data_IF_239301309259
#
_entry.id   IF_239301309259
#
_cell.length_a   1.000
_cell.length_b   1.000
_cell.length_c   1.000
_cell.angle_alpha   90.00
_cell.angle_beta   90.00
_cell.angle_gamma   90.00
#
_symmetry.space_group_name_H-M   'P 1'
#
loop_
_entity.id
_entity.type
_entity.pdbx_description
1 polymer ?
#
# COMPACT_ATOMS: atom_id res chain seq x y z
N UNK A 1 -0.07 25.29 3.86
CA UNK A 1 1.42 24.68 3.98
C UNK A 1 1.29 23.32 4.42
N UNK A 2 1.91 22.46 4.57
CA UNK A 2 1.54 20.93 5.82
C UNK A 2 3.04 21.06 6.37
N UNK A 3 3.95 21.74 6.53
CA UNK A 3 5.39 21.43 6.68
C UNK A 3 5.12 22.61 8.59
N UNK A 4 6.10 22.40 9.07
CA UNK A 4 6.38 22.99 10.34
C UNK A 4 7.51 23.92 10.44
N UNK A 5 7.31 25.11 11.32
CA UNK A 5 7.99 26.25 11.44
C UNK A 5 9.64 25.56 11.47
N UNK A 6 9.88 24.21 11.84
CA UNK A 6 11.17 23.94 11.67
C UNK A 6 11.73 23.14 10.64
N UNK A 7 10.52 22.14 10.05
CA UNK A 7 10.70 21.66 8.36
C UNK A 7 11.19 23.44 7.53
N UNK A 8 10.12 23.77 7.75
CA UNK A 8 10.31 25.15 6.63
C UNK A 8 11.84 25.91 6.56
N UNK A 9 12.53 26.07 8.26
CA UNK A 9 13.95 26.69 8.54
C UNK A 9 14.87 25.40 8.00
N UNK A 10 14.46 24.31 7.75
CA UNK A 10 15.29 23.56 6.95
C UNK A 10 15.29 23.12 5.42
N UNK A 11 15.02 23.87 5.04
CA UNK A 11 14.59 23.75 3.58
C UNK A 11 15.73 25.00 2.88
N UNK A 12 15.93 24.91 1.78
CA UNK A 12 16.63 25.88 0.34
C UNK A 12 15.77 26.85 0.42
N UNK A 13 15.54 28.47 0.63
CA UNK A 13 14.33 29.28 -0.09
C UNK A 13 15.11 29.43 -1.55
N UNK A 14 16.30 29.85 -2.06
CA UNK A 14 16.64 29.55 -3.42
C UNK A 14 15.94 28.42 -4.25
N UNK A 15 16.10 27.12 -3.77
CA UNK A 15 15.86 26.06 -4.17
C UNK A 15 14.23 25.99 -4.19
N UNK A 16 13.58 26.35 -2.88
CA UNK A 16 11.69 26.19 -2.91
C UNK A 16 11.07 26.72 -4.17
N UNK A 17 11.85 27.95 -4.36
CA UNK A 17 11.19 28.95 -5.25
C UNK A 17 11.41 28.91 -6.69
N UNK A 18 12.56 28.20 -7.03
CA UNK A 18 12.95 27.81 -8.05
C UNK A 18 11.86 26.57 -8.65
N UNK A 19 11.63 25.59 -7.53
CA UNK A 19 10.51 24.48 -7.69
C UNK A 19 9.04 24.91 -7.78
N UNK A 20 8.81 25.78 -7.37
CA UNK A 20 7.31 26.39 -7.44
C UNK A 20 7.47 27.02 -8.77
N UNK A 21 8.72 28.43 -9.25
CA UNK A 21 8.83 28.66 -10.80
C UNK A 21 8.48 27.84 -11.42
N UNK A 22 9.06 26.30 -11.28
CA UNK A 22 8.80 24.93 -12.59
C UNK A 22 7.86 24.68 -12.26
N UNK A 23 6.84 25.20 -11.71
CA UNK A 23 5.12 24.44 -11.58
C UNK A 23 4.66 24.91 -13.03
N UNK A 24 4.20 23.78 -14.38
CA UNK A 24 3.27 23.95 -15.08
C UNK A 24 2.18 24.48 -14.85
N UNK A 25 2.05 25.39 -16.01
CA UNK A 25 0.27 25.69 -15.68
C UNK A 25 -0.56 24.83 -16.27
N UNK A 26 -1.62 25.40 -14.89
CA UNK A 26 -2.58 24.48 -14.93
C UNK A 26 -2.13 23.27 -13.82
N UNK A 27 -1.29 23.44 -13.56
CA UNK A 27 -0.75 22.40 -12.30
C UNK A 27 -0.48 23.55 -10.75
N UNK A 28 -0.23 22.64 -9.75
CA UNK A 28 -0.13 22.69 -8.26
C UNK A 28 0.52 22.43 -7.55
N UNK A 29 1.79 22.62 -7.00
CA UNK A 29 2.62 21.77 -6.32
C UNK A 29 1.97 22.24 -4.95
N UNK A 30 1.63 20.63 -4.54
CA UNK A 30 0.49 20.85 -3.47
C UNK A 30 1.45 20.99 -1.77
N UNK A 31 2.75 20.66 -1.71
CA UNK A 31 3.83 20.90 -0.51
C UNK A 31 3.85 21.69 -0.70
N UNK A 32 4.45 22.53 -1.64
CA UNK A 32 5.07 23.82 -1.63
C UNK A 32 3.97 24.94 -1.70
N UNK A 33 3.14 25.06 -2.52
CA UNK A 33 2.03 26.24 -2.57
C UNK A 33 0.70 25.22 -1.81
N UNK A 34 0.92 24.64 -0.49
CA UNK A 34 -0.38 24.10 0.15
C UNK A 34 -1.32 23.70 -1.00
N UNK A 35 -2.32 22.92 -0.10
CA UNK A 35 -3.61 21.60 -0.90
C UNK A 35 -4.59 23.10 -1.39
N UNK A 36 -5.34 22.85 -2.28
CA UNK A 36 -6.85 23.72 -2.69
C UNK A 36 -7.61 22.73 -2.62
N UNK A 37 -7.88 21.80 -1.19
CA UNK A 37 -8.59 20.72 -1.39
C UNK A 37 -8.14 19.67 0.49
N UNK A 38 -8.41 18.42 0.23
CA UNK A 38 -7.71 18.12 1.53
C UNK A 38 -6.68 18.19 2.18
N UNK A 39 -6.24 17.89 3.02
CA UNK A 39 -4.48 17.78 3.90
C UNK A 39 -3.72 16.84 3.02
N UNK A 40 -2.53 17.43 2.94
CA UNK A 40 -1.27 16.12 2.51
C UNK A 40 -0.40 16.57 3.06
N UNK A 41 0.40 15.53 3.15
CA UNK A 41 2.09 15.53 3.68
C UNK A 41 2.96 15.16 3.11
N UNK A 42 4.04 15.48 2.84
CA UNK A 42 4.95 15.46 2.07
C UNK A 42 6.29 15.50 2.59
N UNK A 43 7.83 15.16 2.30
CA UNK A 43 8.69 15.52 2.48
C UNK A 43 9.58 15.57 1.21
N UNK A 44 9.90 17.17 1.09
CA UNK A 44 10.96 17.39 0.26
C UNK A 44 12.20 17.21 0.45
N UNK A 45 12.75 16.91 1.55
CA UNK A 45 13.92 16.82 1.69
C UNK A 45 14.46 15.47 1.40
N UNK A 46 13.41 14.08 1.74
CA UNK A 46 13.72 12.64 1.21
C UNK A 46 14.64 11.92 2.52
N UNK A 47 14.42 11.02 2.45
CA UNK A 47 15.11 9.86 3.37
C UNK A 47 16.28 9.10 2.80
N UNK A 48 17.40 9.01 3.35
CA UNK A 48 18.57 8.18 2.95
C UNK A 48 18.05 6.34 2.93
N UNK A 49 17.48 5.78 1.14
CA UNK A 49 17.33 4.73 1.33
C UNK A 49 18.02 3.56 0.22
N UNK A 50 19.54 3.31 0.56
CA UNK A 50 19.94 2.43 0.09
C UNK A 50 20.49 2.78 -1.26
N UNK A 51 21.02 4.01 -1.03
CA UNK A 51 21.42 4.85 -2.44
C UNK A 51 20.95 5.29 -3.22
N UNK A 52 19.36 6.02 -2.85
CA UNK A 52 18.37 6.18 -3.72
C UNK A 52 17.61 7.33 -2.66
N UNK A 53 17.34 8.48 -2.69
CA UNK A 53 16.50 9.82 -1.89
C UNK A 53 15.34 8.83 -1.98
N UNK A 54 14.73 8.71 -0.92
CA UNK A 54 13.28 8.40 -0.83
C UNK A 54 12.14 10.08 -0.46
N UNK A 55 11.49 10.28 -1.26
CA UNK A 55 10.21 11.08 -0.25
C UNK A 55 9.26 10.49 -0.53
N UNK A 56 8.10 10.65 0.51
CA UNK A 56 7.10 10.32 0.85
C UNK A 56 6.23 11.20 0.70
N UNK A 57 5.23 11.25 0.32
CA UNK A 57 3.75 12.05 -0.16
C UNK A 57 2.65 11.30 0.58
N UNK A 58 1.82 11.76 1.91
CA UNK A 58 0.87 10.90 2.72
C UNK A 58 -0.68 11.30 2.79
N UNK A 59 -1.56 10.79 2.92
CA UNK A 59 -3.00 11.40 3.12
C UNK A 59 -4.15 11.79 2.53
N UNK A 60 -5.18 12.57 2.75
CA UNK A 60 -6.46 12.23 1.64
C UNK A 60 -5.73 13.39 0.53
N UNK A 61 -5.03 14.49 0.70
CA UNK A 61 -4.78 15.40 -0.99
C UNK A 61 -3.95 14.89 -1.80
N UNK A 62 -3.22 13.24 -1.63
CA UNK A 62 -2.23 12.86 -2.64
C UNK A 62 -3.17 12.81 -4.42
N UNK A 63 -2.78 13.31 -5.19
CA UNK A 63 -3.31 13.34 -6.43
C UNK A 63 -3.62 12.07 -6.74
N UNK A 64 -4.48 11.90 -7.45
CA UNK A 64 -4.80 10.48 -8.61
C UNK A 64 -3.77 10.81 -9.86
N UNK A 65 -3.64 12.09 -10.35
CA UNK A 65 -2.74 12.38 -11.28
C UNK A 65 -1.73 13.07 -11.13
N UNK A 66 -0.47 13.02 -11.29
CA UNK A 66 0.01 13.60 -10.41
C UNK A 66 1.38 14.43 -11.71
N UNK A 67 2.62 15.04 -11.73
CA UNK A 67 3.78 14.83 -12.17
C UNK A 67 4.69 15.69 -10.78
N UNK A 68 6.17 14.62 -11.38
CA UNK A 68 7.48 15.12 -10.25
C UNK A 68 8.12 15.92 -10.94
N UNK A 69 8.36 17.57 -10.20
CA UNK A 69 9.25 18.34 -10.63
C UNK A 69 10.36 17.93 -9.28
N UNK A 70 11.43 18.19 -10.03
CA UNK A 70 12.87 18.37 -9.62
C UNK A 70 13.61 19.66 -9.95
N UNK A 71 14.56 19.78 -8.88
CA UNK A 71 15.46 21.07 -8.71
C UNK A 71 16.78 21.06 -8.50
N UNK A 72 17.33 21.43 -8.86
CA UNK A 72 19.20 20.91 -8.56
C UNK A 72 19.84 22.47 -7.74
N UNK A 73 20.86 22.51 -6.88
CA UNK A 73 21.16 23.38 -6.79
C UNK A 73 22.28 24.44 -7.73
N UNK A 74 22.42 23.61 -8.92
CA UNK A 74 23.01 24.42 -10.10
C UNK A 74 22.23 25.23 -10.86
N UNK A 75 20.61 24.71 -10.48
CA UNK A 75 19.84 25.85 -11.20
C UNK A 75 18.78 24.96 -12.27
N UNK A 76 19.23 23.52 -12.07
CA UNK A 76 18.48 23.22 -13.17
C UNK A 76 17.21 22.44 -12.98
N UNK A 77 15.88 22.58 -13.49
CA UNK A 77 14.90 22.20 -13.16
C UNK A 77 14.67 20.99 -14.24
N UNK A 78 13.68 20.32 -13.68
CA UNK A 78 13.06 19.67 -14.28
C UNK A 78 11.59 18.86 -14.40
N UNK A 79 10.90 18.83 -15.17
CA UNK A 79 9.13 17.88 -14.76
C UNK A 79 9.15 16.51 -15.43
N UNK A 80 8.62 15.58 -14.72
CA UNK A 80 8.28 14.66 -15.49
C UNK A 80 6.86 14.55 -16.56
N UNK A 81 6.62 13.85 -16.96
CA UNK A 81 5.67 13.18 -17.82
C UNK A 81 4.64 13.31 -16.58
N UNK A 82 3.37 12.81 -17.18
CA UNK A 82 2.14 13.18 -15.88
C UNK A 82 1.54 11.29 -15.78
N UNK A 83 1.90 11.81 -14.33
CA UNK A 83 1.97 9.92 -13.97
C UNK A 83 0.72 9.63 -13.17
N UNK A 84 0.21 8.49 -13.07
CA UNK A 84 -1.21 8.21 -12.59
C UNK A 84 -1.13 6.85 -11.49
N UNK A 85 -1.57 7.24 -10.43
CA UNK A 85 -1.54 6.46 -9.20
C UNK A 85 -2.67 5.27 -9.81
N UNK A 86 -2.47 4.15 -9.72
CA UNK A 86 -3.12 3.24 -9.86
C UNK A 86 -3.73 2.89 -8.25
N UNK A 87 -3.10 2.82 -7.24
CA UNK A 87 -3.32 2.17 -6.01
C UNK A 87 -3.22 3.31 -4.86
N UNK A 88 -4.15 2.50 -3.74
CA UNK A 88 -3.41 3.70 -2.26
C UNK A 88 -2.20 3.77 -1.85
N UNK A 89 -1.73 2.85 -2.07
CA UNK A 89 -0.12 2.90 -1.93
C UNK A 89 0.59 2.65 -3.29
N UNK A 90 1.64 3.89 -3.97
CA UNK A 90 2.05 3.74 -4.93
C UNK A 90 3.72 4.01 -5.03
N UNK A 91 4.59 3.74 -5.69
CA UNK A 91 6.12 4.25 -5.83
C UNK A 91 6.09 4.96 -7.33
N UNK A 92 7.15 6.21 -7.69
CA UNK A 92 7.86 6.04 -8.59
C UNK A 92 8.96 6.38 -8.31
N UNK A 93 10.05 5.65 -9.73
CA UNK A 93 11.22 6.13 -9.65
C UNK A 93 11.56 6.92 -10.68
N UNK A 94 12.50 8.14 -10.05
CA UNK A 94 12.84 9.27 -11.46
C UNK A 94 14.73 8.66 -11.60
N UNK A 95 14.67 8.60 -12.90
CA UNK A 95 16.15 8.50 -13.51
C UNK A 95 16.90 10.14 -13.43
N UNK A 96 17.70 10.46 -12.86
CA UNK A 96 17.72 11.81 -13.14
C UNK A 96 18.86 11.50 -14.48
N UNK A 97 19.41 11.02 -14.75
CA UNK A 97 20.65 10.94 -15.91
C UNK A 97 19.96 10.46 -17.00
N UNK A 98 18.69 9.84 -17.03
CA UNK A 98 17.99 10.00 -18.22
C UNK A 98 16.67 10.53 -18.40
N UNK A 99 16.47 11.44 -17.24
CA UNK A 99 15.21 12.31 -17.40
C UNK A 99 14.29 12.17 -17.58
N UNK A 100 13.76 10.39 -17.16
CA UNK A 100 12.36 9.62 -16.98
C UNK A 100 12.20 9.70 -15.11
N UNK A 101 10.58 9.51 -15.48
CA UNK A 101 10.12 8.80 -14.15
C UNK A 101 8.94 7.36 -14.24
N UNK A 102 9.02 6.39 -14.00
CA UNK A 102 8.25 5.37 -14.25
C UNK A 102 7.91 4.92 -12.82
N UNK A 103 6.53 4.92 -12.92
CA UNK A 103 5.79 3.59 -12.16
C UNK A 103 4.96 2.72 -12.37
N UNK A 104 5.08 1.43 -11.62
CA UNK A 104 4.63 0.39 -11.55
C UNK A 104 3.08 0.41 -12.62
N UNK A 105 3.31 -0.86 -13.44
CA UNK A 105 1.79 -0.43 -13.82
C UNK A 105 0.42 -1.00 -12.90
N UNK A 106 -0.78 -0.67 -13.28
CA UNK A 106 -2.06 -0.62 -12.07
C UNK A 106 -2.06 -2.57 -12.23
N UNK A 107 -1.80 -3.08 -13.48
CA UNK A 107 -1.90 -4.61 -12.97
C UNK A 107 -0.44 -5.20 -12.35
N UNK A 108 0.36 -5.05 -12.37
CA UNK A 108 2.04 -4.88 -11.40
C UNK A 108 1.48 -4.43 -9.77
N UNK A 109 1.15 -3.34 -9.42
CA UNK A 109 0.51 -2.95 -8.32
C UNK A 109 -0.10 -3.57 -7.76
N UNK A 110 -0.96 -4.14 -8.24
CA UNK A 110 -2.06 -4.76 -7.89
C UNK A 110 -1.86 -6.44 -7.36
N UNK A 111 -0.98 -6.81 -8.63
CA UNK A 111 -0.50 -7.87 -7.83
C UNK A 111 0.45 -8.39 -7.08
N UNK A 112 1.39 -7.29 -6.50
CA UNK A 112 2.44 -7.07 -5.30
C UNK A 112 1.75 -7.27 -4.23
N UNK A 113 0.56 -6.24 -4.07
CA UNK A 113 0.14 -5.98 -3.09
C UNK A 113 -1.06 -7.24 -2.54
N UNK A 114 -1.13 -8.03 -3.38
CA UNK A 114 -1.90 -9.41 -3.46
C UNK A 114 -1.19 -10.13 -2.63
N UNK A 115 0.10 -10.46 -3.42
CA UNK A 115 0.99 -11.29 -2.61
C UNK A 115 1.72 -11.09 -1.56
N UNK A 116 2.05 -9.53 -0.82
CA UNK A 116 2.64 -8.94 0.34
C UNK A 116 1.39 -9.14 1.19
N UNK A 117 0.07 -9.48 0.90
CA UNK A 117 -1.26 -9.72 1.86
C UNK A 117 -0.98 -10.99 2.39
N UNK A 118 -0.99 -11.86 1.04
CA UNK A 118 -1.35 -13.32 0.76
C UNK A 118 -0.13 -14.11 1.62
N UNK A 119 0.56 -13.78 1.02
CA UNK A 119 2.41 -14.74 1.55
C UNK A 119 2.85 -14.73 2.94
N UNK A 120 2.30 -13.24 3.77
CA UNK A 120 2.76 -13.40 5.11
C UNK A 120 1.09 -13.80 5.54
N UNK A 121 0.10 -13.92 5.48
CA UNK A 121 -1.00 -14.44 6.22
C UNK A 121 -1.00 -16.47 5.80
N UNK A 122 -0.58 -16.80 4.71
CA UNK A 122 -0.39 -18.50 4.37
C UNK A 122 0.44 -18.80 5.52
N UNK A 123 1.88 -17.96 5.61
CA UNK A 123 2.51 -18.27 6.30
C UNK A 123 2.21 -18.59 8.17
N UNK A 124 1.59 -17.57 8.49
CA UNK A 124 0.76 -17.50 9.60
C UNK A 124 -0.22 -18.58 10.35
N UNK A 125 -1.38 -18.54 9.14
CA UNK A 125 -2.38 -19.24 9.22
C UNK A 125 -1.79 -20.75 9.12
N UNK A 126 -0.76 -21.25 8.51
CA UNK A 126 -0.26 -22.14 7.73
C UNK A 126 0.58 -22.89 8.99
N UNK A 127 1.18 -21.96 9.77
CA UNK A 127 1.87 -22.68 11.12
C UNK A 127 0.86 -22.52 12.14
N UNK A 128 0.29 -22.00 12.36
CA UNK A 128 -1.59 -22.34 13.17
C UNK A 128 -2.25 -23.34 13.06
N UNK A 129 -2.16 -23.46 11.82
CA UNK A 129 -3.12 -24.86 11.06
C UNK A 129 -2.06 -26.21 11.53
N UNK A 130 -0.98 -26.29 11.31
CA UNK A 130 -0.04 -27.53 11.76
C UNK A 130 -0.09 -27.31 13.46
N UNK A 131 -0.35 -26.23 14.06
CA UNK A 131 -0.02 -26.52 15.40
C UNK A 131 -1.66 -26.61 16.28
N UNK A 132 -2.57 -26.51 15.14
CA UNK A 132 -3.68 -27.19 15.25
C UNK A 132 -3.94 -28.50 15.03
N UNK A 133 -2.99 -29.37 14.55
CA UNK A 133 -2.48 -30.61 14.08
C UNK A 133 -2.99 -30.93 12.76
N UNK A 134 -3.41 -30.51 12.39
CA UNK A 134 -3.64 -30.64 10.63
C UNK A 134 -2.74 -31.00 10.06
N UNK A 135 -3.21 -32.05 9.41
CA UNK A 135 -1.30 -32.72 8.60
C UNK A 135 -2.19 -33.63 7.33
N UNK A 136 -3.16 -33.42 6.95
CA UNK A 136 -3.78 -34.52 5.54
C UNK A 136 -3.76 -33.95 4.63
N UNK A 137 -3.48 -33.94 3.20
CA UNK A 137 -2.97 -33.03 2.34
C UNK A 137 -4.64 -32.81 2.05
N UNK A 138 -5.58 -33.40 2.50
CA UNK A 138 -6.84 -32.64 2.03
C UNK A 138 -7.14 -31.54 3.30
N UNK A 139 -6.65 -31.42 4.32
CA UNK A 139 -6.99 -29.94 5.35
C UNK A 139 -6.06 -28.77 4.81
N UNK A 140 -4.55 -29.34 4.06
CA UNK A 140 -3.90 -28.46 3.87
C UNK A 140 -4.29 -27.81 2.23
N UNK A 141 -4.88 -28.56 1.39
CA UNK A 141 -5.73 -28.11 0.29
C UNK A 141 -6.91 -27.45 0.36
N UNK A 142 -7.77 -27.63 1.52
CA UNK A 142 -9.16 -26.92 1.70
C UNK A 142 -8.27 -25.33 2.56
N UNK A 143 -7.32 -25.60 3.39
CA UNK A 143 -6.52 -24.07 3.91
C UNK A 143 -6.39 -23.57 2.71
N UNK A 144 -5.11 -23.83 1.83
CA UNK A 144 -4.97 -23.42 1.01
C UNK A 144 -5.91 -22.39 -0.15
N UNK A 145 -6.93 -23.22 -0.62
CA UNK A 145 -8.04 -22.78 -1.18
C UNK A 145 -8.78 -21.56 -0.27
N UNK A 146 -9.36 -22.07 0.72
CA UNK A 146 -10.51 -20.88 1.48
C UNK A 146 -9.53 -19.87 1.04
N UNK A 147 -8.28 -19.70 1.77
CA UNK A 147 -7.09 -18.33 1.71
C UNK A 147 -7.42 -17.41 0.13
N UNK A 148 -6.80 -18.63 -0.60
CA UNK A 148 -6.63 -18.01 -1.77
C UNK A 148 -7.97 -17.29 -2.23
N UNK A 149 -9.36 -17.88 -2.12
CA UNK A 149 -10.82 -17.73 -2.53
C UNK A 149 -11.11 -15.99 -1.60
N UNK A 150 -10.82 -16.09 -0.46
CA UNK A 150 -11.36 -15.44 0.62
C UNK A 150 -10.38 -14.13 0.12
N UNK A 151 -8.91 -14.31 0.07
CA UNK A 151 -7.87 -12.81 -0.24
C UNK A 151 -8.16 -12.26 -1.62
N UNK A 152 -8.41 -12.84 -2.22
CA UNK A 152 -8.29 -13.30 -4.01
C UNK A 152 -10.09 -12.21 -4.23
N UNK A 153 -10.86 -12.76 -3.78
CA UNK A 153 -11.93 -11.95 -4.02
C UNK A 153 -12.00 -10.96 -3.00
N UNK A 154 -11.30 -10.59 -2.07
CA UNK A 154 -11.30 -9.27 -1.27
C UNK A 154 -10.04 -8.56 -2.43
N UNK A 155 -9.14 -8.84 -2.96
CA UNK A 155 -8.17 -7.77 -3.97
C UNK A 155 -8.98 -7.45 -5.14
N UNK A 156 -9.67 -8.44 -5.62
CA UNK A 156 -10.40 -7.88 -6.73
C UNK A 156 -11.81 -6.99 -6.51
N UNK A 157 -12.12 -7.00 -5.37
CA UNK A 157 -13.31 -6.22 -5.08
C UNK A 157 -12.57 -4.49 -4.77
N UNK A 158 -11.54 -4.67 -3.82
CA UNK A 158 -10.28 -3.60 -3.49
C UNK A 158 -10.30 -2.67 -4.91
N UNK A 159 -9.68 -3.67 -6.05
CA UNK A 159 -9.12 -3.69 -7.02
C UNK A 159 -10.23 -2.74 -8.29
N UNK A 160 -11.49 -3.62 -7.79
CA UNK A 160 -12.90 -2.75 -8.88
C UNK A 160 -13.32 -1.55 -8.22
N UNK A 161 -13.48 -1.48 -6.53
CA UNK A 161 -13.93 -0.47 -6.18
C UNK A 161 -12.99 0.93 -6.52
N UNK A 162 -11.22 1.12 -6.65
CA UNK A 162 -10.69 1.90 -6.84
C UNK A 162 -10.93 2.35 -7.68
N UNK A 163 -10.80 1.19 -8.70
CA UNK A 163 -10.97 1.73 -10.44
C UNK A 163 -12.55 2.63 -10.96
N UNK A 164 -13.24 1.99 -9.98
CA UNK A 164 -14.36 2.85 -10.61
C UNK A 164 -14.82 3.77 -9.50
N UNK A 165 -13.93 4.35 -8.17
CA UNK A 165 -14.59 5.54 -7.26
C UNK A 165 -13.05 5.83 -7.21
N UNK A 166 -11.81 6.07 -7.62
CA UNK A 166 -11.01 6.59 -7.25
C UNK A 166 -10.18 5.92 -6.07
N UNK A 167 -9.03 6.92 -5.31
CA UNK A 167 -8.19 6.67 -4.43
C UNK A 167 -8.91 7.33 -3.42
N UNK A 168 -9.50 6.79 -2.49
CA UNK A 168 -10.07 7.41 -1.28
C UNK A 168 -9.37 7.31 -0.22
N UNK A 169 -9.06 8.28 0.99
CA UNK A 169 -8.72 7.73 2.29
C UNK A 169 -9.71 7.06 2.93
N UNK A 170 -11.32 6.89 2.77
CA UNK A 170 -12.31 6.45 3.42
C UNK A 170 -12.24 5.36 2.90
N UNK A 171 -11.70 4.91 2.00
CA UNK A 171 -11.63 3.03 1.38
C UNK A 171 -10.94 2.49 2.86
N UNK A 172 -10.32 3.31 3.74
CA UNK A 172 -9.35 2.27 4.55
C UNK A 172 -10.46 2.05 5.81
N UNK A 173 -11.77 2.40 6.05
CA UNK A 173 -12.97 2.84 6.84
C UNK A 173 -13.42 1.53 6.82
N UNK A 174 -13.87 0.94 5.16
CA UNK A 174 -14.30 -0.49 5.16
C UNK A 174 -13.12 -1.76 5.04
N UNK A 175 -12.07 -1.43 5.01
CA UNK A 175 -11.57 -2.52 5.37
C UNK A 175 -11.60 -3.22 6.75
N UNK A 176 -11.80 -2.90 7.95
CA UNK A 176 -12.33 -3.55 9.37
C UNK A 176 -13.54 -4.10 9.41
N UNK A 177 -14.97 -3.60 8.64
CA UNK A 177 -16.03 -4.35 8.66
C UNK A 177 -15.97 -5.77 7.78
N UNK A 178 -15.44 -5.48 6.55
CA UNK A 178 -14.82 -6.51 5.59
C UNK A 178 -14.03 -7.88 6.10
N UNK A 179 -12.93 -7.28 6.65
CA UNK A 179 -12.01 -8.48 7.49
C UNK A 179 -13.11 -9.31 8.30
N UNK A 180 -13.86 -8.89 9.39
CA UNK A 180 -14.57 -9.63 9.95
C UNK A 180 -15.57 -10.21 9.49
N UNK A 181 -16.56 -9.32 7.66
CA UNK A 181 -16.97 -10.59 7.34
C UNK A 181 -16.15 -11.63 6.66
N UNK A 182 -14.85 -11.52 6.18
CA UNK A 182 -14.08 -12.50 5.25
C UNK A 182 -13.70 -13.87 7.00
N UNK A 183 -13.66 -13.15 7.93
CA UNK A 183 -13.36 -14.05 9.01
C UNK A 183 -14.55 -15.23 9.33
N UNK A 184 -16.11 -14.53 9.23
CA UNK A 184 -16.63 -15.09 9.77
C UNK A 184 -17.17 -16.63 8.19
N UNK A 185 -16.89 -15.98 6.90
CA UNK A 185 -16.93 -16.82 5.73
C UNK A 185 -15.82 -17.89 6.11
N UNK A 186 -14.65 -17.50 6.16
CA UNK A 186 -13.54 -18.80 6.51
C UNK A 186 -14.17 -19.41 7.60
N UNK A 187 -14.31 -19.43 8.76
CA UNK A 187 -15.13 -20.05 10.03
C UNK A 187 -15.91 -21.22 10.01
N UNK A 188 -17.03 -20.15 8.52
CA UNK A 188 -18.10 -21.19 8.11
C UNK A 188 -17.30 -22.01 7.13
N UNK A 189 -16.48 -22.08 6.25
CA UNK A 189 -15.57 -22.96 5.33
C UNK A 189 -14.97 -23.75 6.51
N UNK A 190 -13.98 -23.51 7.16
CA UNK A 190 -13.38 -24.36 7.87
C UNK A 190 -14.21 -25.11 8.86
N UNK A 191 -14.96 -25.05 9.33
CA UNK A 191 -16.11 -25.91 10.17
C UNK A 191 -16.64 -26.68 9.32
N UNK A 192 -17.21 -26.39 7.97
CA UNK A 192 -17.78 -27.29 7.37
C UNK A 192 -16.71 -28.52 6.64
N UNK A 193 -15.63 -27.91 6.33
CA UNK A 193 -14.56 -28.14 5.34
C UNK A 193 -12.87 -29.27 5.95
N UNK A 194 -12.63 -28.49 7.21
CA UNK A 194 -12.22 -29.35 7.64
C UNK A 194 -12.35 -30.65 8.54
N UNK A 195 -12.34 -31.60 7.29
CA UNK A 195 -13.01 -32.42 8.59
C UNK A 195 -12.05 -33.39 9.23
N UNK A 196 -10.65 -33.17 9.37
CA UNK A 196 -9.61 -34.22 9.92
C UNK A 196 -9.77 -34.14 11.47
N UNK A 197 -10.41 -32.56 12.24
CA UNK A 197 -10.60 -32.81 13.62
C UNK A 197 -11.64 -32.56 13.74
N UNK A 198 -12.25 -32.54 15.29
CA UNK A 198 -13.72 -31.61 15.52
C UNK A 198 -14.11 -30.33 15.09
N UNK A 199 -15.12 -30.32 14.92
CA UNK A 199 -15.67 -29.12 14.60
C UNK A 199 -15.23 -27.74 15.12
N UNK A 200 -14.95 -28.17 16.47
CA UNK A 200 -14.90 -26.99 17.88
C UNK A 200 -13.36 -26.51 17.84
N UNK A 201 -12.67 -27.61 16.94
CA UNK A 201 -11.15 -27.80 16.72
C UNK A 201 -11.23 -26.27 15.58
N UNK A 202 -11.83 -26.83 14.15
CA UNK A 202 -11.55 -26.07 13.20
C UNK A 202 -12.29 -24.94 13.57
N UNK A 203 -13.05 -24.49 14.54
CA UNK A 203 -13.68 -22.77 14.70
C UNK A 203 -12.85 -22.45 15.68
N UNK A 204 -11.96 -22.91 16.80
CA UNK A 204 -10.74 -22.33 17.38
C UNK A 204 -9.92 -21.78 16.31
N UNK A 205 -9.28 -22.84 15.59
CA UNK A 205 -8.38 -23.02 14.10
C UNK A 205 -8.78 -21.76 13.81
N UNK A 206 -9.78 -21.21 13.02
CA UNK A 206 -10.33 -20.41 12.20
C UNK A 206 -10.19 -18.95 12.86
N UNK A 207 -10.75 -19.17 14.18
CA UNK A 207 -10.77 -17.38 14.74
C UNK A 207 -9.32 -17.02 14.89
N UNK A 208 -8.51 -18.17 15.33
CA UNK A 208 -6.69 -18.03 16.39
C UNK A 208 -5.95 -17.44 14.79
N UNK A 209 -6.11 -18.29 13.69
CA UNK A 209 -5.95 -18.04 11.94
C UNK A 209 -5.96 -16.17 12.04
N UNK A 210 -7.14 -16.49 11.59
CA UNK A 210 -7.71 -14.96 11.11
C UNK A 210 -7.39 -13.31 11.82
N UNK A 211 -7.38 -13.83 13.85
CA UNK A 211 -7.03 -12.34 14.61
C UNK A 211 -5.25 -12.59 14.44
N UNK A 212 -4.52 -13.66 14.41
CA UNK A 212 -3.18 -13.95 14.54
C UNK A 212 -2.82 -12.92 13.10
N UNK A 213 -3.50 -13.33 11.95
CA UNK A 213 -3.07 -12.88 10.44
C UNK A 213 -3.44 -11.38 10.76
N UNK A 214 -5.02 -11.03 10.90
CA UNK A 214 -4.91 -9.37 10.73
C UNK A 214 -3.92 -8.54 12.09
N UNK A 215 -3.71 -9.07 13.23
CA UNK A 215 -3.13 -8.55 14.10
C UNK A 215 -1.03 -8.21 13.35
N UNK A 216 -0.53 -9.60 13.02
CA UNK A 216 0.45 -9.51 12.90
C UNK A 216 0.39 -8.75 10.99
N UNK A 217 -0.42 -8.50 10.36
CA UNK A 217 -0.78 -7.49 9.31
C UNK A 217 -0.62 -6.32 9.36
N UNK A 218 -1.00 -5.95 10.51
CA UNK A 218 -1.23 -4.70 10.37
C UNK A 218 0.52 -3.95 11.63
N UNK A 219 0.94 -4.91 11.91
CA UNK A 219 2.49 -4.59 12.07
C UNK A 219 3.36 -4.76 11.24
N UNK A 220 2.90 -5.53 9.65
CA UNK A 220 3.57 -5.35 8.63
C UNK A 220 3.26 -4.80 7.66
N UNK A 221 2.65 -3.78 7.36
CA UNK A 221 1.59 -2.72 6.65
C UNK A 221 3.07 -1.91 6.44
N UNK A 222 3.66 -1.27 7.19
CA UNK A 222 4.65 -0.33 7.21
C UNK A 222 5.92 -0.81 6.42
N UNK A 223 6.58 -1.77 6.87
CA UNK A 223 7.78 -2.87 6.42
C UNK A 223 7.40 -3.10 5.14
N UNK A 224 6.28 -4.17 5.07
CA UNK A 224 6.03 -4.47 3.42
C UNK A 224 6.03 -2.91 2.92
N UNK A 225 5.12 -2.29 2.82
CA UNK A 225 5.27 -1.06 1.89
C UNK A 225 6.52 -0.70 1.94
N UNK A 226 7.17 0.05 2.77
CA UNK A 226 8.54 0.06 2.58
C UNK A 226 9.68 -0.93 1.68
N UNK A 227 9.57 -2.34 1.24
CA UNK A 227 9.88 -3.24 0.86
C UNK A 227 9.57 -3.31 -0.58
N UNK A 228 8.29 -2.92 -0.74
CA UNK A 228 7.95 -2.83 -2.12
C UNK A 228 8.20 -1.48 -2.82
N UNK A 229 8.38 -0.60 -1.97
CA UNK A 229 9.33 0.69 -2.79
C UNK A 229 10.10 0.27 -3.26
N UNK A 230 11.06 -0.44 -2.35
CA UNK A 230 12.58 -0.68 -2.67
C UNK A 230 12.93 -1.72 -3.81
N UNK A 231 12.10 -1.76 -4.21
CA UNK A 231 11.99 -3.36 -5.38
C UNK A 231 11.31 -2.70 -6.61
N UNK A 232 10.51 -1.35 -6.48
CA UNK A 232 9.60 -1.49 -7.63
C UNK A 232 10.20 -0.06 -8.29
#
# INVERSE_FOLDING_TARGET
>A
WSYSEEEIAALDDELLDALRAAVPEGWHACTAQGTNGAPMWGDLIGSDAGGVRLHSFRYHGVPDTYRIILVTKSGESWVSDTLHRATLQSSATVDWAKRTASAPSAAVAYLLQFFCMLLPTLLIEGVLLLAFGYRSRRSLLVFLLVNLVTQGGFALYLAVTVLNHGVSGWSLLFYLPIELIIMVVELLAYRRLLTEKSRGRAVGYAVAANVCSAVVGLWLIDPLWRFIVSIS
#
